data_IF_389021054794
#
_entry.id   IF_389021054794
#
_cell.length_a   1.000
_cell.length_b   1.000
_cell.length_c   1.000
_cell.angle_alpha   90.00
_cell.angle_beta   90.00
_cell.angle_gamma   90.00
#
_symmetry.space_group_name_H-M   'P 1'
#
loop_
_entity.id
_entity.type
_entity.pdbx_description
1 polymer ?
#
# COMPACT_ATOMS: atom_id res chain seq x y z
N UNK A 1 2.17 -0.67 -11.01
CA UNK A 1 1.53 -1.58 -9.86
C UNK A 1 -0.13 -1.19 -10.41
N UNK A 2 -0.37 -1.37 -11.66
CA UNK A 2 -2.20 -1.46 -12.51
C UNK A 2 -3.24 -1.83 -11.77
N UNK A 3 -3.21 -2.83 -11.12
CA UNK A 3 -4.19 -3.57 -10.02
C UNK A 3 -4.53 -2.94 -8.32
N UNK A 4 -5.51 -1.99 -8.58
CA UNK A 4 -5.77 -1.20 -7.67
C UNK A 4 -7.34 -2.38 -6.58
N UNK A 5 -6.16 -2.50 -5.49
CA UNK A 5 -7.00 -3.04 -4.42
C UNK A 5 -7.66 -2.33 -3.58
N UNK A 6 -9.46 -2.23 -3.61
CA UNK A 6 -9.82 -1.61 -2.50
C UNK A 6 -10.26 -2.09 -1.61
N UNK A 7 -10.55 -1.32 -0.37
CA UNK A 7 -11.06 -1.67 1.18
C UNK A 7 -12.99 -1.34 0.86
N UNK A 8 -13.29 -1.74 1.24
CA UNK A 8 -14.57 -1.37 1.36
C UNK A 8 -15.07 -1.04 2.94
N UNK A 9 -15.98 0.40 2.33
CA UNK A 9 -16.44 1.17 3.83
C UNK A 9 -15.32 1.22 4.78
N UNK A 10 -14.43 1.91 5.09
CA UNK A 10 -13.89 2.37 6.06
C UNK A 10 -13.91 2.83 7.67
N UNK A 11 -15.95 2.66 7.73
CA UNK A 11 -16.56 3.21 8.96
C UNK A 11 -16.86 2.19 9.61
N UNK A 12 -16.83 1.20 8.71
CA UNK A 12 -17.91 -0.11 9.27
C UNK A 12 -17.10 -0.69 10.50
N UNK A 13 -17.82 -0.77 12.25
CA UNK A 13 -17.05 -1.49 12.66
C UNK A 13 -17.34 -2.68 12.68
N UNK A 14 -16.39 -3.79 13.25
CA UNK A 14 -15.95 -5.05 13.27
C UNK A 14 -16.76 -5.33 14.17
N UNK A 15 -17.57 -6.29 14.79
CA UNK A 15 -17.82 -7.22 16.22
C UNK A 15 -17.80 -8.64 16.60
N UNK A 16 -16.88 -7.92 17.84
CA UNK A 16 -16.64 -9.61 17.94
C UNK A 16 -17.68 -10.31 18.87
N UNK A 17 -18.91 -10.81 17.77
CA UNK A 17 -20.03 -11.95 18.45
C UNK A 17 -20.42 -11.90 17.14
N UNK A 18 -20.95 -11.14 16.27
CA UNK A 18 -22.50 -10.96 15.57
C UNK A 18 -22.29 -9.88 13.89
N UNK A 19 -21.35 -9.98 13.99
CA UNK A 19 -20.74 -9.08 12.73
C UNK A 19 -19.14 -9.33 12.44
N UNK A 20 -18.93 -10.13 12.35
CA UNK A 20 -17.67 -10.78 13.01
C UNK A 20 -16.13 -11.22 11.58
N UNK A 21 -14.73 -11.33 12.56
CA UNK A 21 -14.05 -11.16 11.62
C UNK A 21 -14.28 -11.74 10.40
N UNK A 22 -14.85 -12.78 9.94
CA UNK A 22 -15.02 -13.06 8.82
C UNK A 22 -15.79 -11.63 7.59
N UNK A 23 -15.90 -11.18 8.26
CA UNK A 23 -16.01 -9.71 7.62
C UNK A 23 -14.57 -8.87 6.78
N UNK A 24 -13.45 -9.60 7.58
CA UNK A 24 -11.91 -8.87 6.94
C UNK A 24 -11.93 -9.75 5.79
N UNK A 25 -12.47 -10.94 5.38
CA UNK A 25 -12.25 -12.07 4.56
C UNK A 25 -12.65 -11.33 3.10
N UNK A 26 -13.72 -10.66 2.96
CA UNK A 26 -14.35 -9.97 1.91
C UNK A 26 -14.11 -8.58 2.06
N UNK A 27 -13.75 -7.90 2.72
CA UNK A 27 -13.38 -6.45 2.95
C UNK A 27 -12.55 -5.79 1.41
N UNK A 28 -11.81 -6.68 0.68
CA UNK A 28 -10.58 -6.14 -0.52
C UNK A 28 -10.97 -6.72 -0.97
N UNK A 29 -11.33 -5.76 -2.24
CA UNK A 29 -11.97 -6.11 -3.59
C UNK A 29 -11.09 -6.17 -4.93
N UNK A 30 -10.80 -6.35 -5.77
CA UNK A 30 -9.91 -5.73 -7.46
C UNK A 30 -11.14 -4.89 -7.81
N UNK A 31 -10.65 -3.52 -8.09
CA UNK A 31 -11.53 -2.69 -9.38
C UNK A 31 -11.28 -3.50 -10.84
N UNK A 32 -12.00 -4.43 -11.53
CA UNK A 32 -11.14 -4.92 -12.22
C UNK A 32 -12.26 -4.27 -13.98
N UNK A 33 -12.18 -4.48 -14.92
CA UNK A 33 -12.75 -3.89 -16.22
C UNK A 33 -12.84 -5.21 -17.52
N UNK A 34 -14.00 -4.64 -17.93
CA UNK A 34 -14.56 -5.05 -19.10
C UNK A 34 -14.21 -4.92 -20.23
N UNK A 35 -13.44 -5.06 -21.43
CA UNK A 35 -12.62 -4.35 -22.58
C UNK A 35 -13.99 -4.28 -23.92
N UNK A 36 -15.05 -5.00 -23.32
CA UNK A 36 -16.21 -5.33 -24.50
C UNK A 36 -17.38 -4.15 -24.13
N UNK A 37 -17.47 -4.11 -22.86
CA UNK A 37 -18.92 -3.11 -22.14
C UNK A 37 -18.04 -1.90 -22.01
N UNK A 38 -16.66 -1.92 -21.52
CA UNK A 38 -15.93 -0.65 -21.13
C UNK A 38 -16.43 -0.08 -20.06
N UNK A 39 -16.81 -1.45 -19.26
CA UNK A 39 -17.35 -0.90 -17.28
C UNK A 39 -16.15 -1.84 -16.59
N UNK A 40 -16.27 -0.99 -15.12
CA UNK A 40 -15.46 -1.64 -14.15
C UNK A 40 -16.27 -2.20 -13.39
N UNK A 41 -15.82 -2.91 -12.63
CA UNK A 41 -16.39 -4.00 -12.00
C UNK A 41 -15.77 -4.47 -10.72
N UNK A 42 -16.76 -5.38 -9.51
CA UNK A 42 -15.93 -5.56 -8.13
C UNK A 42 -15.67 -7.03 -8.54
N UNK A 43 -13.99 -7.45 -8.12
CA UNK A 43 -13.86 -8.95 -8.15
C UNK A 43 -12.72 -9.25 -6.83
N UNK A 44 -12.74 -10.44 -6.68
CA UNK A 44 -12.06 -11.01 -5.33
C UNK A 44 -10.86 -11.45 -6.11
N UNK A 45 -10.60 -11.61 -7.48
CA UNK A 45 -9.55 -12.17 -8.47
C UNK A 45 -8.67 -10.83 -8.96
N UNK A 46 -7.70 -10.78 -9.35
CA UNK A 46 -6.74 -9.45 -10.08
C UNK A 46 -7.00 -9.61 -11.19
N UNK A 47 -7.01 -8.57 -12.60
CA UNK A 47 -7.05 -9.00 -13.67
C UNK A 47 -6.36 -7.95 -14.33
N UNK A 48 -5.82 -8.19 -15.51
CA UNK A 48 -4.92 -7.02 -16.32
C UNK A 48 -5.68 -6.94 -17.54
N UNK A 49 -6.96 -6.54 -17.56
CA UNK A 49 -7.76 -5.90 -18.61
C UNK A 49 -7.53 -4.50 -18.35
N UNK A 50 -8.15 -4.24 -16.58
CA UNK A 50 -7.78 -2.92 -16.12
C UNK A 50 -6.94 -1.84 -17.49
N UNK A 51 -5.05 -2.72 -17.02
CA UNK A 51 -4.23 -1.69 -18.16
C UNK A 51 -4.91 -1.47 -19.25
N UNK A 52 -5.93 -2.08 -19.85
CA UNK A 52 -6.03 -1.51 -21.30
C UNK A 52 -7.14 -0.46 -21.06
N UNK A 53 -7.67 0.11 -20.00
CA UNK A 53 -8.71 1.20 -19.40
C UNK A 53 -7.56 2.34 -19.52
N UNK A 54 -6.61 1.93 -18.26
CA UNK A 54 -5.58 2.88 -17.92
C UNK A 54 -4.36 3.26 -19.18
N UNK A 55 -4.35 2.52 -19.92
CA UNK A 55 -3.57 2.92 -21.53
C UNK A 55 -4.54 3.69 -22.13
N UNK A 56 -5.39 3.26 -22.37
CA UNK A 56 -6.35 4.24 -23.52
C UNK A 56 -6.84 5.39 -22.87
N UNK A 57 -7.00 5.73 -21.67
CA UNK A 57 -7.11 6.56 -20.69
C UNK A 57 -6.02 8.02 -21.05
N UNK A 58 -4.87 6.95 -20.65
CA UNK A 58 -3.01 7.63 -20.53
C UNK A 58 -3.17 8.09 -22.31
N UNK A 59 -3.65 7.97 -23.41
CA UNK A 59 -3.81 7.78 -24.80
C UNK A 59 -4.50 9.10 -24.97
N UNK A 60 -5.50 9.13 -24.30
CA UNK A 60 -7.04 9.70 -25.00
C UNK A 60 -7.24 11.18 -24.15
N UNK A 61 -6.79 11.08 -22.81
CA UNK A 61 -7.03 11.38 -21.77
C UNK A 61 -6.20 13.10 -22.21
N UNK A 62 -7.18 14.00 -21.66
CA UNK A 62 -6.78 15.76 -21.06
C UNK A 62 -6.50 16.40 -19.89
N UNK A 63 -6.80 15.31 -19.23
CA UNK A 63 -6.45 15.94 -17.58
C UNK A 63 -5.32 15.05 -16.98
N UNK A 64 -4.86 15.39 -15.51
CA UNK A 64 -3.90 14.78 -15.31
C UNK A 64 -4.00 13.94 -14.79
N UNK A 65 -2.48 12.81 -15.62
CA UNK A 65 -2.80 11.25 -15.41
C UNK A 65 -2.14 11.39 -14.32
N UNK A 66 -2.26 9.63 -13.57
CA UNK A 66 -1.96 9.55 -12.19
C UNK A 66 -1.25 8.44 -11.95
N UNK A 67 -0.51 7.91 -13.65
CA UNK A 67 0.49 6.96 -14.15
C UNK A 67 1.68 7.64 -15.08
N UNK A 68 3.03 7.06 -14.74
CA UNK A 68 3.68 7.82 -16.27
C UNK A 68 3.31 9.49 -16.53
N UNK A 69 3.96 10.52 -15.71
CA UNK A 69 3.52 11.39 -15.33
C UNK A 69 4.63 12.70 -15.24
N UNK A 70 6.01 11.88 -14.83
CA UNK A 70 7.44 12.07 -14.61
C UNK A 70 7.51 13.74 -15.69
N UNK A 71 7.88 13.53 -17.30
CA UNK A 71 8.16 14.15 -18.03
C UNK A 71 7.04 15.25 -17.84
N UNK A 72 5.74 15.32 -18.34
CA UNK A 72 5.09 16.22 -17.71
C UNK A 72 4.24 16.64 -16.66
N UNK A 73 4.77 17.05 -15.36
CA UNK A 73 5.02 17.03 -14.71
C UNK A 73 6.12 18.06 -14.22
N UNK A 74 7.05 17.77 -15.22
CA UNK A 74 8.24 18.93 -15.23
C UNK A 74 8.01 20.03 -15.99
N UNK A 75 7.43 19.10 -17.94
CA UNK A 75 6.69 20.40 -18.39
C UNK A 75 5.51 21.45 -17.61
N UNK A 76 4.98 21.42 -16.77
CA UNK A 76 4.20 22.02 -16.79
C UNK A 76 4.24 22.68 -15.14
N UNK A 77 6.05 22.86 -14.63
CA UNK A 77 6.58 23.61 -13.73
C UNK A 77 7.60 24.10 -14.37
N UNK A 78 7.51 25.57 -15.17
CA UNK A 78 8.32 26.32 -16.08
C UNK A 78 9.45 27.00 -15.21
N UNK A 79 9.30 27.10 -13.98
CA UNK A 79 10.24 27.59 -13.11
C UNK A 79 10.80 26.35 -12.74
N UNK A 80 10.64 25.13 -12.78
CA UNK A 80 11.56 24.19 -12.08
C UNK A 80 12.76 24.06 -12.38
N UNK A 81 14.25 24.35 -12.13
CA UNK A 81 15.63 24.37 -12.23
C UNK A 81 16.34 23.26 -12.13
N UNK A 82 16.11 22.42 -11.21
CA UNK A 82 16.83 20.98 -10.66
C UNK A 82 15.69 19.72 -10.53
N UNK A 83 15.81 18.81 -11.46
CA UNK A 83 15.18 17.63 -11.32
C UNK A 83 16.16 16.36 -10.74
N UNK A 84 15.92 15.89 -8.96
CA UNK A 84 16.68 15.06 -8.62
C UNK A 84 15.64 13.74 -8.52
N UNK A 85 16.21 12.67 -8.62
CA UNK A 85 15.68 11.46 -9.18
C UNK A 85 16.15 10.68 -8.35
N UNK A 86 15.54 10.10 -6.87
CA UNK A 86 15.85 8.94 -6.03
C UNK A 86 15.64 7.53 -6.79
N UNK A 87 16.41 6.72 -6.75
CA UNK A 87 16.19 4.91 -6.91
C UNK A 87 14.95 4.43 -5.94
N UNK A 88 14.13 3.84 -5.96
CA UNK A 88 13.51 2.82 -4.82
C UNK A 88 14.18 2.04 -4.00
N UNK A 89 15.51 1.55 -4.28
CA UNK A 89 16.33 1.11 -3.51
C UNK A 89 17.19 1.89 -3.01
N UNK A 90 16.84 3.47 -2.73
CA UNK A 90 17.70 4.32 -2.16
C UNK A 90 16.43 4.95 -0.44
N UNK A 91 15.05 4.23 -0.91
CA UNK A 91 14.50 4.75 0.09
C UNK A 91 14.00 3.36 0.71
N UNK A 92 14.83 2.33 0.44
CA UNK A 92 14.96 1.07 1.43
C UNK A 92 14.24 1.09 2.83
N UNK A 93 14.14 0.35 3.62
CA UNK A 93 13.71 0.50 4.95
C UNK A 93 15.27 0.94 5.34
N UNK A 94 16.27 0.21 5.18
CA UNK A 94 17.74 0.53 5.99
C UNK A 94 18.32 1.63 5.78
N UNK A 95 17.92 2.71 4.41
CA UNK A 95 18.51 3.63 3.37
C UNK A 95 17.59 4.81 3.80
N UNK A 96 16.11 4.53 3.76
CA UNK A 96 15.30 5.92 3.71
C UNK A 96 15.68 6.88 4.72
N UNK A 97 16.07 7.39 5.88
CA UNK A 97 16.60 7.77 6.87
C UNK A 97 17.66 8.69 6.27
N UNK A 98 18.34 8.07 6.21
CA UNK A 98 20.07 8.41 5.61
C UNK A 98 20.13 9.10 3.86
N UNK A 99 18.86 8.77 3.26
CA UNK A 99 18.93 9.35 1.94
C UNK A 99 18.03 10.75 2.62
N UNK A 100 16.61 10.60 3.22
CA UNK A 100 15.96 11.78 3.70
C UNK A 100 17.03 12.57 4.22
N UNK A 101 18.27 12.51 5.21
CA UNK A 101 19.26 13.49 5.75
C UNK A 101 20.07 14.09 4.21
N UNK A 102 20.49 13.25 3.51
CA UNK A 102 21.37 13.54 2.63
C UNK A 102 20.32 14.61 1.71
N UNK A 103 19.39 14.10 1.71
CA UNK A 103 18.05 15.28 0.65
C UNK A 103 17.51 16.74 1.42
N UNK A 104 17.75 17.00 3.10
CA UNK A 104 17.69 17.94 3.75
C UNK A 104 19.07 18.67 3.70
N UNK A 105 20.05 18.04 3.48
CA UNK A 105 21.73 19.23 3.10
C UNK A 105 21.24 19.66 1.97
N UNK A 106 21.09 18.51 1.08
CA UNK A 106 20.74 19.57 -0.45
C UNK A 106 19.68 20.42 -1.12
N UNK A 107 18.93 20.11 0.02
CA UNK A 107 17.46 21.05 -0.47
C UNK A 107 17.10 22.02 0.06
N UNK A 108 17.59 21.94 1.92
CA UNK A 108 17.79 23.12 2.72
C UNK A 108 16.46 23.14 3.66
N UNK A 109 15.75 21.39 3.73
CA UNK A 109 14.31 21.37 4.54
C UNK A 109 15.12 20.59 5.79
N UNK A 110 13.91 20.82 6.84
CA UNK A 110 14.48 20.36 7.89
C UNK A 110 14.70 18.69 7.75
N UNK A 111 16.05 18.19 8.90
CA UNK A 111 15.85 17.27 8.52
C UNK A 111 15.43 16.32 9.50
N UNK A 112 15.19 14.86 9.23
CA UNK A 112 14.70 13.60 9.73
C UNK A 112 14.60 13.54 11.45
N UNK A 113 14.20 13.38 11.94
CA UNK A 113 14.36 13.11 13.69
C UNK A 113 14.24 11.97 13.72
N UNK A 114 12.63 11.25 13.68
CA UNK A 114 12.58 9.93 14.34
C UNK A 114 12.90 8.86 13.14
N UNK A 115 14.44 8.16 13.10
CA UNK A 115 14.92 7.10 12.06
C UNK A 115 13.62 6.16 11.93
N UNK A 116 13.18 5.41 13.58
CA UNK A 116 12.31 4.52 13.08
C UNK A 116 10.75 4.70 11.99
N UNK A 117 10.32 6.17 12.20
CA UNK A 117 9.82 6.42 11.14
C UNK A 117 9.75 6.07 9.48
N UNK A 118 11.09 6.81 8.86
CA UNK A 118 11.55 6.05 7.89
C UNK A 118 11.72 4.78 7.47
N UNK A 119 12.55 4.01 8.97
CA UNK A 119 12.30 2.61 8.42
C UNK A 119 11.02 1.77 8.71
N UNK A 120 9.78 2.13 8.75
CA UNK A 120 8.63 1.73 8.93
C UNK A 120 8.29 1.50 7.59
N UNK A 121 7.53 -0.01 7.18
CA UNK A 121 7.25 -0.18 5.95
C UNK A 121 5.35 -0.07 6.19
N UNK A 122 5.21 1.22 5.04
CA UNK A 122 3.69 1.89 5.26
C UNK A 122 2.70 1.32 4.08
N UNK A 123 3.61 0.79 3.11
CA UNK A 123 2.72 0.32 1.86
C UNK A 123 3.23 -1.03 1.81
N UNK A 124 3.20 -2.60 2.74
CA UNK A 124 3.01 -3.59 2.67
C UNK A 124 1.76 -4.60 3.12
N UNK A 125 1.43 -5.43 2.75
CA UNK A 125 0.45 -6.43 2.39
C UNK A 125 -0.58 -5.67 3.67
N UNK A 126 -0.24 -5.69 5.47
CA UNK A 126 -1.15 -5.29 6.14
C UNK A 126 -1.68 -3.90 5.69
N UNK A 127 -1.40 -3.14 5.28
CA UNK A 127 -1.87 -1.48 4.62
C UNK A 127 -3.18 -1.51 3.82
N UNK A 128 -3.86 -2.55 3.01
CA UNK A 128 -5.09 -2.78 2.35
C UNK A 128 -6.06 -2.70 3.92
N UNK A 129 -5.98 -3.51 4.95
CA UNK A 129 -6.80 -4.08 6.07
C UNK A 129 -6.71 -2.73 6.73
N UNK A 130 -5.77 -1.61 6.80
CA UNK A 130 -5.97 -0.36 7.66
C UNK A 130 -6.42 0.37 7.67
N UNK A 131 -7.11 0.92 8.76
CA UNK A 131 -7.11 0.92 10.36
C UNK A 131 -8.20 -0.41 10.35
N UNK A 132 -8.10 -0.99 11.41
CA UNK A 132 -8.76 -2.01 11.93
C UNK A 132 -9.89 -1.17 13.29
N UNK A 133 -11.21 -1.36 13.15
CA UNK A 133 -11.53 -0.89 14.41
C UNK A 133 -12.75 -2.29 14.82
N UNK A 134 -12.24 -3.04 15.77
CA UNK A 134 -12.69 -3.93 16.52
C UNK A 134 -13.75 -3.54 17.64
N UNK A 135 -15.00 -4.00 17.78
CA UNK A 135 -15.57 -3.83 18.59
C UNK A 135 -15.75 -5.06 19.52
N UNK A 136 -15.00 -5.41 20.92
CA UNK A 136 -15.19 -6.34 22.17
C UNK A 136 -16.40 -6.37 22.59
N UNK A 137 -17.53 -7.28 22.36
CA UNK A 137 -18.78 -6.96 23.08
C UNK A 137 -19.20 -7.50 24.45
N UNK A 138 -18.08 -8.32 25.08
CA UNK A 138 -17.98 -8.51 26.53
C UNK A 138 -17.48 -7.81 26.91
N UNK A 139 -16.42 -6.70 26.74
CA UNK A 139 -16.52 -5.41 27.07
C UNK A 139 -17.04 -4.18 27.47
N UNK A 140 -17.92 -3.47 26.08
CA UNK A 140 -18.52 -3.27 25.31
C UNK A 140 -16.90 -2.20 24.88
N UNK A 141 -16.41 -2.26 24.25
CA UNK A 141 -15.25 -1.51 24.22
C UNK A 141 -14.83 -1.43 22.79
N UNK A 142 -13.80 -0.63 22.00
CA UNK A 142 -13.84 -0.83 20.78
C UNK A 142 -12.26 -0.59 20.56
N UNK A 143 -11.04 -1.01 20.26
CA UNK A 143 -9.91 -1.49 20.09
C UNK A 143 -9.91 -0.59 18.18
N UNK A 144 -8.80 -0.07 18.33
CA UNK A 144 -8.45 0.27 17.32
C UNK A 144 -7.27 -0.44 16.83
N UNK A 145 -6.68 -0.54 15.32
CA UNK A 145 -5.46 -1.53 15.35
C UNK A 145 -5.02 -0.59 14.06
N UNK A 146 -3.87 -0.33 14.11
CA UNK A 146 -3.12 0.63 12.68
C UNK A 146 -1.61 0.63 13.10
N UNK A 147 -1.41 1.37 11.51
CA UNK A 147 0.33 1.48 11.78
C UNK A 147 0.91 2.34 12.17
N UNK A 148 1.96 2.26 13.12
CA UNK A 148 2.79 3.71 13.98
C UNK A 148 2.29 5.02 13.14
N UNK A 149 2.84 5.04 11.57
CA UNK A 149 2.39 6.50 11.03
C UNK A 149 1.19 7.02 11.01
N UNK A 150 0.18 6.08 11.67
CA UNK A 150 -1.23 7.09 11.46
C UNK A 150 -1.93 6.78 12.95
N UNK A 151 -1.42 7.66 14.00
CA UNK A 151 -1.91 7.70 15.05
C UNK A 151 -2.89 8.87 14.11
N UNK A 152 -4.35 8.79 15.06
CA UNK A 152 -5.47 9.48 15.45
C UNK A 152 -5.48 10.35 16.57
N UNK A 153 -5.69 11.37 16.53
CA UNK A 153 -6.35 12.48 17.97
C UNK A 153 -6.84 11.61 18.45
N UNK A 154 -6.58 11.63 19.96
CA UNK A 154 -7.80 11.21 20.90
C UNK A 154 -8.11 10.15 21.21
N UNK A 155 -7.38 8.91 20.91
CA UNK A 155 -6.96 7.63 21.20
C UNK A 155 -5.74 7.24 22.29
N UNK A 156 -5.99 6.49 23.21
CA UNK A 156 -4.83 6.17 23.83
C UNK A 156 -3.92 4.39 23.38
N UNK A 157 -2.55 5.19 23.26
CA UNK A 157 -2.15 3.79 22.88
C UNK A 157 -1.74 3.20 23.98
N UNK A 158 -1.99 1.41 24.18
CA UNK A 158 -2.25 0.38 24.79
C UNK A 158 -1.41 -0.90 24.62
N UNK A 159 -0.76 -0.42 23.39
CA UNK A 159 0.16 -0.97 22.24
C UNK A 159 1.13 -2.27 23.39
N UNK A 160 1.55 -1.44 24.27
CA UNK A 160 2.52 -2.36 25.42
C UNK A 160 1.71 -3.48 26.13
N UNK A 161 0.28 -3.21 26.94
CA UNK A 161 -0.63 -4.03 27.31
C UNK A 161 -1.41 -4.54 26.50
N UNK A 162 -2.18 -4.69 25.23
CA UNK A 162 -3.04 -5.33 24.40
C UNK A 162 -1.89 -6.26 23.17
N UNK A 163 -0.80 -5.80 23.35
CA UNK A 163 -0.58 -6.74 22.06
C UNK A 163 0.20 -8.11 22.64
N UNK A 164 -0.50 -9.42 22.05
CA UNK A 164 -0.22 -10.28 22.29
C UNK A 164 1.19 -11.14 22.20
N UNK A 165 1.80 -11.46 23.29
CA UNK A 165 3.00 -11.80 23.30
C UNK A 165 3.71 -12.41 21.95
N UNK A 166 3.16 -13.27 20.84
CA UNK A 166 3.69 -14.50 19.83
C UNK A 166 3.79 -13.02 18.81
N UNK A 167 3.22 -11.52 18.86
CA UNK A 167 3.16 -10.70 18.34
C UNK A 167 3.82 -9.49 18.33
N UNK A 168 4.53 -9.32 19.69
CA UNK A 168 5.68 -8.32 19.58
C UNK A 168 7.02 -7.85 19.11
N UNK A 169 7.12 -8.97 18.66
CA UNK A 169 8.53 -8.93 17.79
C UNK A 169 8.28 -9.36 16.12
N UNK A 170 6.80 -10.02 15.64
CA UNK A 170 6.37 -10.35 14.63
C UNK A 170 7.18 -9.78 13.27
N UNK A 171 7.70 -10.37 12.60
CA UNK A 171 8.22 -9.37 11.14
C UNK A 171 7.13 -8.38 10.59
N UNK A 172 5.83 -8.61 10.22
CA UNK A 172 5.04 -8.55 10.08
C UNK A 172 3.71 -7.38 10.84
N UNK A 173 3.61 -7.81 12.05
CA UNK A 173 2.89 -7.16 13.01
C UNK A 173 3.21 -6.46 14.09
N UNK A 174 4.48 -6.90 14.31
CA UNK A 174 5.71 -5.94 15.84
C UNK A 174 5.57 -4.52 15.50
N UNK A 175 5.25 -3.92 14.65
CA UNK A 175 5.11 -2.53 13.96
C UNK A 175 3.63 -1.89 14.08
N UNK A 176 2.51 -2.83 14.60
CA UNK A 176 1.47 -2.40 14.40
C UNK A 176 0.93 -1.44 15.68
N UNK A 177 0.53 -0.58 15.69
CA UNK A 177 -0.30 -0.12 17.43
C UNK A 177 -2.11 -0.94 17.60
N UNK A 178 -1.65 -0.54 18.89
CA UNK A 178 -3.40 -0.75 19.19
C UNK A 178 -3.64 0.26 20.02
N UNK A 179 -4.55 0.97 19.87
CA UNK A 179 -5.25 1.79 20.63
C UNK A 179 -6.75 2.11 21.10
N UNK A 180 -7.30 2.75 21.55
CA UNK A 180 -8.24 2.83 22.77
C UNK A 180 -8.99 3.62 22.60
N UNK A 181 -10.22 4.27 22.40
CA UNK A 181 -11.14 5.43 22.65
C UNK A 181 -10.77 5.73 24.39
N UNK A 182 -10.99 7.10 24.84
CA UNK A 182 -10.05 8.19 26.06
C UNK A 182 -11.16 7.30 26.95
N UNK A 183 -12.40 6.99 26.43
CA UNK A 183 -13.68 6.83 27.63
C UNK A 183 -13.43 5.45 27.73
N UNK A 184 -12.97 4.30 27.22
CA UNK A 184 -12.72 3.04 27.03
C UNK A 184 -11.62 2.69 27.98
N UNK A 185 -10.57 3.12 27.98
CA UNK A 185 -9.27 2.93 28.54
C UNK A 185 -9.29 2.45 29.61
N UNK A 186 -10.18 2.37 31.03
CA UNK A 186 -10.55 2.00 32.05
C UNK A 186 -11.28 0.86 32.24
N UNK A 187 -12.01 0.17 30.82
CA UNK A 187 -12.23 -1.54 30.31
C UNK A 187 -11.18 -2.12 30.49
N UNK A 188 -9.76 -2.14 30.04
CA UNK A 188 -8.58 -2.36 29.94
C UNK A 188 -7.78 -2.34 31.13
N UNK A 189 -8.85 -2.40 32.45
CA UNK A 189 -7.60 -2.49 33.87
C UNK A 189 -7.34 -3.39 34.12
N UNK A 190 -8.21 -4.43 34.03
CA UNK A 190 -8.07 -5.90 34.68
C UNK A 190 -7.35 -6.83 34.07
N UNK A 191 -6.98 -7.93 34.33
CA UNK A 191 -6.19 -9.58 33.83
C UNK A 191 -7.08 -9.80 32.80
N UNK A 192 -8.21 -10.06 33.33
CA UNK A 192 -9.09 -10.99 32.82
C UNK A 192 -9.52 -9.75 31.26
N UNK A 193 -10.00 -8.25 31.30
CA UNK A 193 -10.17 -7.83 30.12
C UNK A 193 -8.68 -7.89 29.49
N UNK A 194 -7.77 -7.94 29.71
CA UNK A 194 -6.50 -7.91 28.91
C UNK A 194 -6.13 -9.43 27.96
N UNK A 195 -6.40 -10.18 29.00
CA UNK A 195 -6.29 -11.64 27.95
C UNK A 195 -7.64 -12.11 27.20
N UNK A 196 -8.62 -11.61 27.58
CA UNK A 196 -10.03 -11.39 26.37
C UNK A 196 -9.78 -10.49 25.28
N UNK A 197 -8.79 -9.32 25.14
CA UNK A 197 -8.67 -8.16 24.29
C UNK A 197 -7.37 -9.15 23.37
N UNK A 198 -6.48 -9.61 24.18
CA UNK A 198 -5.39 -10.19 23.43
C UNK A 198 -5.98 -11.32 22.67
N UNK A 199 -6.84 -12.25 23.33
CA UNK A 199 -7.22 -13.37 22.48
C UNK A 199 -8.02 -12.74 21.45
N UNK A 200 -8.76 -11.98 21.40
CA UNK A 200 -9.63 -11.51 19.90
C UNK A 200 -8.56 -10.51 19.15
N UNK A 201 -7.38 -9.81 19.68
CA UNK A 201 -6.31 -9.42 18.11
C UNK A 201 -5.78 -10.70 18.17
N UNK A 202 -5.46 -11.71 18.86
CA UNK A 202 -4.57 -12.92 18.02
C UNK A 202 -5.68 -13.70 17.03
N UNK A 203 -6.89 -13.47 17.13
CA UNK A 203 -7.83 -13.83 16.15
C UNK A 203 -7.91 -13.09 15.01
N UNK A 204 -7.67 -11.59 15.11
CA UNK A 204 -7.60 -11.11 14.46
C UNK A 204 -6.72 -11.24 13.47
N UNK A 205 -5.54 -10.93 14.18
CA UNK A 205 -3.87 -11.35 13.17
C UNK A 205 -3.78 -12.77 12.51
N UNK A 206 -4.62 -13.73 13.10
CA UNK A 206 -4.32 -15.23 12.69
C UNK A 206 -5.12 -14.84 11.05
N UNK A 207 -6.62 -14.50 11.14
CA UNK A 207 -7.62 -14.06 9.87
C UNK A 207 -6.46 -13.33 8.85
N UNK A 208 -5.88 -12.12 9.68
CA UNK A 208 -4.96 -11.09 8.53
C UNK A 208 -4.04 -11.94 7.58
N UNK A 209 -3.57 -12.63 8.56
CA UNK A 209 -2.50 -13.66 7.74
C UNK A 209 -3.11 -14.53 6.56
N UNK A 210 -4.06 -15.53 7.02
CA UNK A 210 -4.56 -16.55 5.97
C UNK A 210 -5.17 -15.44 4.99
N UNK A 211 -5.70 -14.16 4.98
CA UNK A 211 -5.87 -13.54 3.72
C UNK A 211 -5.15 -12.54 3.32
N UNK A 212 -3.64 -12.11 3.65
CA UNK A 212 -2.43 -11.90 3.03
C UNK A 212 -2.19 -13.49 1.98
N UNK A 213 -1.73 -14.56 2.84
CA UNK A 213 -1.64 -15.87 2.06
C UNK A 213 -2.06 -16.11 1.17
N UNK A 214 -3.66 -16.10 1.35
CA UNK A 214 -4.52 -16.14 0.26
C UNK A 214 -4.18 -15.00 -1.22
N UNK A 215 -4.04 -14.31 -0.85
CA UNK A 215 -3.74 -12.73 -1.78
C UNK A 215 -2.34 -12.92 -2.77
N UNK A 216 -1.65 -13.07 -2.02
CA UNK A 216 -0.03 -13.47 -2.51
C UNK A 216 -0.37 -14.98 -3.37
N UNK A 217 -0.99 -15.81 -3.17
CA UNK A 217 -1.33 -17.24 -3.60
C UNK A 217 -1.58 -16.55 -5.16
N UNK A 218 -2.71 -15.66 -5.39
CA UNK A 218 -3.27 -15.56 -6.35
C UNK A 218 -3.04 -13.84 -6.78
N UNK A 219 -1.89 -13.45 -6.40
CA UNK A 219 -1.06 -12.05 -7.20
C UNK A 219 -0.72 -12.16 -8.59
N UNK A 220 -1.15 -11.47 -9.37
CA UNK A 220 -0.24 -11.38 -10.36
C UNK A 220 0.64 -10.49 -10.48
N UNK A 221 2.37 -11.59 -11.36
CA UNK A 221 3.40 -11.28 -10.83
C UNK A 221 3.87 -10.52 -11.62
N UNK A 222 4.80 -9.85 -12.13
CA UNK A 222 5.71 -8.80 -12.97
C UNK A 222 6.04 -9.75 -14.97
N UNK A 223 6.15 -11.33 -14.47
CA UNK A 223 6.00 -11.97 -15.69
C UNK A 223 4.85 -12.23 -15.59
N UNK A 224 3.32 -12.18 -15.11
CA UNK A 224 2.21 -12.49 -15.99
C UNK A 224 2.14 -11.18 -16.78
N UNK A 225 2.15 -9.92 -15.91
CA UNK A 225 2.30 -8.69 -16.85
C UNK A 225 2.66 -8.74 -18.57
N UNK A 226 4.14 -9.44 -18.29
CA UNK A 226 4.92 -9.35 -19.66
C UNK A 226 4.13 -10.30 -20.86
N UNK A 227 3.81 -11.21 -20.36
CA UNK A 227 3.33 -12.39 -21.07
C UNK A 227 1.90 -11.60 -21.27
N UNK A 228 1.06 -10.73 -20.99
CA UNK A 228 0.03 -10.51 -21.07
C UNK A 228 0.20 -9.41 -22.18
N UNK A 229 1.27 -8.05 -21.81
CA UNK A 229 1.86 -7.69 -23.11
C UNK A 229 2.47 -8.11 -24.49
N UNK A 230 2.90 -9.73 -24.32
CA UNK A 230 3.21 -10.10 -25.21
C UNK A 230 1.83 -10.81 -25.55
N UNK A 231 0.94 -10.99 -25.61
CA UNK A 231 -0.07 -11.54 -25.98
C UNK A 231 -1.05 -10.40 -27.07
N UNK A 232 -0.83 -9.43 -26.18
CA UNK A 232 -1.34 -7.64 -26.77
C UNK A 232 -0.51 -6.92 -27.51
N UNK A 233 -0.23 -7.33 -28.39
CA UNK A 233 1.45 -6.46 -29.05
C UNK A 233 1.12 -5.17 -29.76
N UNK A 234 -0.62 -4.95 -29.56
CA UNK A 234 -0.96 -3.77 -29.71
C UNK A 234 -0.80 -2.12 -28.59
N UNK A 235 -1.27 -3.12 -27.35
CA UNK A 235 -1.53 -2.46 -25.78
C UNK A 235 0.39 -2.55 -25.53
N UNK A 236 1.04 -3.73 -25.97
CA UNK A 236 2.61 -3.36 -25.67
C UNK A 236 2.88 -2.00 -26.79
N UNK A 237 2.99 -2.13 -27.36
CA UNK A 237 3.00 -0.78 -28.97
C UNK A 237 2.56 0.66 -28.03
N UNK A 238 1.28 0.68 -27.19
CA UNK A 238 0.78 1.88 -26.81
C UNK A 238 1.72 2.51 -25.39
N UNK A 239 2.06 1.32 -24.51
CA UNK A 239 2.30 1.42 -23.59
C UNK A 239 3.94 2.01 -23.62
N UNK A 240 4.64 1.07 -24.80
CA UNK A 240 6.14 1.81 -24.94
C UNK A 240 6.02 3.43 -25.31
N UNK A 241 5.18 3.53 -26.36
CA UNK A 241 4.95 5.23 -27.06
C UNK A 241 4.75 6.12 -25.37
N UNK A 242 4.36 5.67 -23.97
CA UNK A 242 3.71 6.17 -23.16
C UNK A 242 5.19 6.30 -22.39
N UNK A 243 5.82 5.36 -22.33
CA UNK A 243 7.24 5.07 -21.56
C UNK A 243 8.43 5.54 -22.11
N UNK A 244 8.30 5.51 -23.26
CA UNK A 244 9.43 6.66 -24.30
C UNK A 244 9.21 8.25 -24.12
N UNK A 245 8.13 8.31 -24.16
CA UNK A 245 7.72 10.00 -23.70
C UNK A 245 8.48 10.20 -22.07
N UNK A 246 7.56 9.23 -21.27
CA UNK A 246 8.08 9.68 -19.89
C UNK A 246 9.59 9.19 -19.26
N UNK A 247 10.21 8.31 -19.92
CA UNK A 247 11.52 8.18 -19.22
C UNK A 247 12.55 8.99 -20.06
N UNK A 248 12.51 9.82 -21.03
CA UNK A 248 13.68 10.65 -21.43
C UNK A 248 14.94 11.38 -20.57
N UNK A 249 14.14 12.06 -19.79
CA UNK A 249 15.09 12.98 -18.84
C UNK A 249 15.80 11.69 -17.98
N UNK A 250 15.22 11.00 -17.70
CA UNK A 250 15.87 9.80 -16.50
C UNK A 250 16.67 9.17 -17.21
N UNK A 251 16.48 8.47 -18.61
CA UNK A 251 17.58 8.15 -19.39
C UNK A 251 18.61 8.62 -19.06
N UNK A 252 18.53 9.87 -20.20
CA UNK A 252 19.41 10.57 -19.82
C UNK A 252 20.63 10.91 -18.05
N UNK A 253 19.50 10.98 -17.38
CA UNK A 253 20.33 11.71 -15.78
C UNK A 253 21.03 10.57 -15.23
N UNK A 254 19.87 9.37 -14.94
CA UNK A 254 19.92 8.52 -13.89
C UNK A 254 20.03 6.96 -15.25
N UNK A 255 20.34 6.81 -15.87
CA UNK A 255 20.87 5.61 -16.77
C UNK A 255 21.18 4.45 -15.62
N UNK A 256 21.68 4.16 -14.84
CA UNK A 256 21.56 3.30 -13.74
C UNK A 256 20.92 3.30 -12.89
N UNK A 257 19.84 3.89 -12.89
CA UNK A 257 18.11 3.20 -12.21
C UNK A 257 17.81 2.59 -13.48
N UNK A 258 17.75 2.70 -14.75
CA UNK A 258 16.79 1.81 -16.15
C UNK A 258 17.57 0.52 -15.88
N UNK A 259 19.15 0.68 -16.21
CA UNK A 259 19.70 -1.02 -16.15
C UNK A 259 19.60 -1.76 -14.96
N UNK A 260 18.39 -0.86 -13.99
CA UNK A 260 18.82 -2.03 -12.51
C UNK A 260 17.12 -2.50 -12.83
N UNK A 261 16.26 -2.01 -14.06
CA UNK A 261 14.67 -2.25 -13.89
C UNK A 261 14.62 -3.40 -14.90
N UNK A 262 14.93 -4.59 -14.44
CA UNK A 262 14.94 -6.25 -14.91
C UNK A 262 13.77 -6.38 -15.43
N UNK A 263 12.29 -5.95 -15.27
CA UNK A 263 11.24 -6.39 -15.74
C UNK A 263 11.02 -4.84 -17.01
N UNK A 264 11.32 -3.93 -17.06
CA UNK A 264 11.21 -3.13 -17.93
C UNK A 264 12.59 -3.68 -18.90
N UNK A 265 13.67 -4.41 -19.21
CA UNK A 265 14.88 -4.63 -20.04
C UNK A 265 13.76 -5.46 -20.50
N UNK A 266 13.24 -6.20 -20.07
CA UNK A 266 12.56 -7.33 -20.73
C UNK A 266 11.23 -7.12 -21.16
N UNK A 267 10.64 -6.25 -21.11
CA UNK A 267 9.51 -5.62 -21.95
C UNK A 267 10.02 -4.88 -22.92
N UNK A 268 10.98 -4.13 -22.95
CA UNK A 268 11.75 -3.56 -23.89
C UNK A 268 12.65 -4.50 -24.99
N UNK A 269 12.30 -5.60 -24.48
CA UNK A 269 13.77 -6.69 -25.84
C UNK A 269 12.48 -7.22 -26.86
N UNK A 270 10.77 -7.32 -26.56
CA UNK A 270 10.17 -7.47 -27.29
C UNK A 270 9.04 -6.37 -27.87
N UNK A 271 9.00 -5.86 -27.45
CA UNK A 271 8.46 -4.10 -28.03
C UNK A 271 9.58 -3.32 -29.02
#
# INVERSE_FOLDING_TARGET
MLIFLIRGNVKKKLFGGGGGIESLKSCLQYTAYNPHTKESYKTSTPNLDRMIFDIDWRKNGTGMHTLFITQRLVQSLPNITEVHYVDMSEISKDRAFDTMKALSEKFGFAPPQDRHYFEGKMYGDLQPFMPIRFHIEELDATILINLKQWFQRGEIDKTEELMPLAYQNHEDFGHLKIYVDCKDSVKFSSSESIVLAQAQITRIFKTLEQEIRHKNDIKVSEEDVLEYLRVNPHLAKDLKIILDEELQDLKVKRPDIIASWKYYLAFESFC
#
